data_IF_033678552360
#
_entry.id   IF_033678552360
#
_cell.length_a   1.000
_cell.length_b   1.000
_cell.length_c   1.000
_cell.angle_alpha   90.00
_cell.angle_beta   90.00
_cell.angle_gamma   90.00
#
_symmetry.space_group_name_H-M   'P 1'
#
loop_
_entity.id
_entity.type
_entity.pdbx_description
1 polymer ?
#
# COMPACT_ATOMS: atom_id res chain seq x y z
N UNK A 1 -52.04 -14.34 -18.73
CA UNK A 1 -51.25 -12.64 -18.70
C UNK A 1 -50.21 -13.25 -17.43
N UNK A 2 -49.18 -14.14 -18.43
CA UNK A 2 -47.56 -14.57 -17.64
C UNK A 2 -46.85 -13.60 -17.20
N UNK A 3 -46.78 -13.50 -16.27
CA UNK A 3 -45.35 -12.47 -15.70
C UNK A 3 -44.60 -13.37 -15.72
N UNK A 4 -43.48 -13.24 -16.94
CA UNK A 4 -42.19 -13.62 -17.71
C UNK A 4 -41.19 -13.00 -16.10
N UNK A 5 -40.63 -13.05 -15.16
CA UNK A 5 -40.16 -12.98 -14.60
C UNK A 5 -38.92 -13.30 -14.95
N UNK A 6 -37.81 -12.08 -15.90
CA UNK A 6 -36.45 -11.87 -16.35
C UNK A 6 -35.47 -12.47 -15.12
N UNK A 7 -34.91 -13.17 -15.00
CA UNK A 7 -33.95 -14.27 -14.27
C UNK A 7 -32.82 -12.76 -13.89
N UNK A 8 -32.79 -12.32 -12.78
CA UNK A 8 -31.47 -11.43 -12.31
C UNK A 8 -30.44 -12.17 -12.46
N UNK A 9 -29.42 -11.93 -13.23
CA UNK A 9 -28.02 -12.48 -13.24
C UNK A 9 -27.16 -11.73 -12.55
N UNK A 10 -27.29 -11.04 -11.45
CA UNK A 10 -26.71 -10.63 -10.60
C UNK A 10 -25.93 -11.00 -9.25
N UNK A 11 -24.94 -11.47 -9.52
CA UNK A 11 -23.92 -12.24 -8.48
C UNK A 11 -23.08 -13.07 -8.51
N UNK A 12 -22.53 -13.51 -9.99
CA UNK A 12 -21.18 -14.33 -10.69
C UNK A 12 -20.36 -13.44 -10.19
N UNK A 13 -20.14 -12.99 -9.33
CA UNK A 13 -18.16 -12.88 -9.08
C UNK A 13 -17.59 -13.84 -8.75
N UNK A 14 -17.35 -14.47 -9.76
CA UNK A 14 -16.94 -15.77 -9.46
C UNK A 14 -15.38 -15.73 -10.41
N UNK A 15 -14.95 -14.48 -10.56
CA UNK A 15 -14.00 -14.48 -11.66
C UNK A 15 -12.76 -13.51 -10.41
N UNK A 16 -12.75 -13.43 -9.02
CA UNK A 16 -11.72 -12.79 -8.21
C UNK A 16 -10.80 -13.62 -8.51
N UNK A 17 -9.72 -13.39 -9.12
CA UNK A 17 -8.15 -13.88 -9.58
C UNK A 17 -7.62 -13.64 -8.73
N UNK A 18 -7.70 -14.89 -7.90
CA UNK A 18 -6.35 -14.86 -6.71
C UNK A 18 -5.00 -14.28 -6.64
N UNK A 19 -5.05 -13.39 -6.32
CA UNK A 19 -3.41 -13.11 -6.22
C UNK A 19 -2.65 -14.09 -5.78
N UNK A 20 -1.24 -14.67 -7.00
CA UNK A 20 0.02 -15.62 -6.02
C UNK A 20 0.14 -15.08 -4.52
N UNK A 21 0.30 -16.47 -3.59
CA UNK A 21 0.98 -16.32 -2.63
C UNK A 21 1.86 -15.72 -2.66
N UNK A 22 2.90 -15.77 -3.50
CA UNK A 22 4.16 -15.49 -3.71
C UNK A 22 4.30 -14.03 -4.24
N UNK A 23 3.28 -13.82 -5.34
CA UNK A 23 3.14 -12.51 -5.31
C UNK A 23 2.89 -11.05 -4.39
N UNK A 24 1.84 -12.10 -3.09
CA UNK A 24 1.33 -10.95 -2.42
C UNK A 24 2.67 -10.77 -1.23
N UNK A 25 3.53 -12.31 -0.94
CA UNK A 25 4.31 -12.19 0.11
C UNK A 25 5.66 -10.54 -0.59
N UNK A 26 5.80 -10.66 -1.76
CA UNK A 26 6.65 -9.92 -2.83
C UNK A 26 6.44 -8.48 -2.08
N UNK A 27 4.83 -8.37 -2.24
CA UNK A 27 4.50 -6.65 -1.58
C UNK A 27 4.91 -6.91 0.15
N UNK A 28 4.32 -7.42 0.50
CA UNK A 28 5.35 -7.23 2.22
C UNK A 28 6.55 -6.90 2.16
N UNK A 29 7.20 -7.75 1.40
CA UNK A 29 9.05 -7.99 1.23
C UNK A 29 9.36 -6.33 1.21
N UNK A 30 8.70 -6.22 0.08
CA UNK A 30 8.94 -4.84 -0.66
C UNK A 30 8.88 -3.55 0.35
N UNK A 31 7.64 -3.59 1.40
CA UNK A 31 7.33 -2.28 1.66
C UNK A 31 8.22 -2.82 3.32
N UNK A 32 8.77 -4.28 3.43
CA UNK A 32 9.31 -4.00 4.91
C UNK A 32 10.97 -3.99 4.44
N UNK A 33 11.44 -3.19 3.45
CA UNK A 33 12.87 -3.14 2.78
C UNK A 33 12.88 -1.78 3.10
N UNK A 34 11.84 -0.87 3.24
CA UNK A 34 11.83 0.49 3.04
C UNK A 34 12.44 0.95 4.31
N UNK A 35 13.47 2.02 4.93
CA UNK A 35 13.97 2.50 5.82
C UNK A 35 12.80 2.83 6.61
N UNK A 36 12.79 2.83 7.91
CA UNK A 36 11.89 3.76 8.86
C UNK A 36 13.01 4.40 9.39
N UNK A 37 12.18 6.07 9.94
CA UNK A 37 12.48 6.79 10.42
C UNK A 37 12.49 6.48 12.27
N UNK A 38 13.53 6.86 12.55
CA UNK A 38 13.47 6.46 14.13
C UNK A 38 12.71 7.10 14.74
N UNK A 39 12.74 6.67 16.09
CA UNK A 39 11.51 6.91 17.07
C UNK A 39 12.00 8.60 17.98
N UNK A 40 12.70 8.43 17.75
CA UNK A 40 13.43 9.89 18.38
C UNK A 40 12.77 11.04 17.73
N UNK A 41 12.17 11.17 16.77
CA UNK A 41 11.26 12.25 16.27
C UNK A 41 9.66 11.60 16.27
N UNK A 42 9.27 10.16 17.26
CA UNK A 42 7.92 10.06 17.25
C UNK A 42 8.02 9.92 18.83
N UNK A 43 6.68 10.39 18.77
CA UNK A 43 6.71 10.37 20.96
C UNK A 43 6.58 8.80 21.28
N UNK A 44 7.17 8.55 22.53
CA UNK A 44 6.86 7.00 22.69
C UNK A 44 5.47 6.55 23.01
N UNK A 45 4.38 7.05 23.07
CA UNK A 45 3.19 6.47 23.68
C UNK A 45 2.10 5.92 22.06
N UNK A 46 2.89 5.73 20.99
CA UNK A 46 2.69 4.96 19.47
C UNK A 46 3.45 4.06 18.73
N UNK A 47 2.77 2.98 19.03
CA UNK A 47 3.36 1.72 17.98
C UNK A 47 3.75 2.14 16.21
N UNK A 48 3.32 3.65 15.72
CA UNK A 48 3.37 3.72 14.81
C UNK A 48 4.71 4.46 13.98
N UNK A 49 5.44 3.89 13.14
CA UNK A 49 5.96 4.27 12.35
C UNK A 49 6.21 5.06 11.50
N UNK A 50 7.28 5.49 10.87
CA UNK A 50 7.26 6.62 9.96
C UNK A 50 8.17 6.02 8.94
N UNK A 51 8.36 6.56 7.38
CA UNK A 51 9.16 6.53 6.76
C UNK A 51 9.40 7.99 6.17
N UNK A 52 9.95 8.40 4.96
CA UNK A 52 10.70 9.44 4.61
C UNK A 52 9.26 10.35 3.44
N UNK A 53 9.04 11.55 4.51
CA UNK A 53 8.00 12.23 4.04
C UNK A 53 7.67 12.59 2.03
N UNK A 54 8.77 12.54 1.35
CA UNK A 54 8.77 12.79 -0.19
C UNK A 54 8.76 11.58 -0.81
N UNK A 55 8.71 10.37 0.15
CA UNK A 55 8.51 9.20 -0.52
C UNK A 55 6.64 9.05 -0.70
N UNK A 56 6.49 8.41 -1.91
CA UNK A 56 4.35 8.12 -1.50
C UNK A 56 4.45 6.86 -2.15
N UNK A 57 3.03 6.37 -1.66
CA UNK A 57 2.97 5.17 -2.01
C UNK A 57 2.83 4.62 -3.65
N UNK A 58 2.58 5.50 -4.17
CA UNK A 58 2.77 5.52 -5.77
C UNK A 58 4.49 5.53 -6.41
N UNK A 59 5.34 6.27 -5.66
CA UNK A 59 7.13 5.88 -6.17
C UNK A 59 7.31 4.46 -5.38
N UNK A 60 6.67 4.37 -4.14
CA UNK A 60 7.00 2.70 -4.04
C UNK A 60 6.44 1.41 -4.81
N UNK A 61 5.48 2.12 -5.36
CA UNK A 61 4.74 0.84 -6.02
C UNK A 61 5.71 1.14 -7.37
N UNK A 62 5.81 1.83 -7.71
CA UNK A 62 6.88 2.02 -9.37
C UNK A 62 7.99 1.63 -9.00
N UNK A 63 8.53 1.75 -8.06
CA UNK A 63 9.87 1.01 -7.56
C UNK A 63 9.94 -0.74 -7.83
N UNK A 64 8.61 -1.06 -6.48
CA UNK A 64 8.18 -2.33 -6.65
C UNK A 64 7.89 -3.23 -7.90
N UNK A 65 7.43 -2.60 -9.58
CA UNK A 65 7.38 -2.97 -10.24
C UNK A 65 8.18 -2.83 -10.98
N UNK A 66 9.32 -2.26 -10.88
CA UNK A 66 10.59 -2.26 -11.82
C UNK A 66 11.29 -2.73 -11.24
N UNK A 67 12.16 -3.19 -9.80
CA UNK A 67 12.04 -4.45 -9.13
C UNK A 67 11.95 -5.94 -9.58
N UNK A 68 10.44 -5.87 -9.92
CA UNK A 68 9.48 -6.71 -10.33
C UNK A 68 10.06 -7.66 -11.80
N UNK A 69 9.83 -6.39 -12.85
CA UNK A 69 9.88 -6.24 -13.89
C UNK A 69 11.30 -6.84 -14.16
N UNK A 70 12.70 -6.18 -13.75
CA UNK A 70 13.75 -6.59 -13.75
C UNK A 70 14.09 -8.13 -13.36
N UNK A 71 13.55 -8.49 -12.66
CA UNK A 71 13.77 -10.08 -12.48
C UNK A 71 12.42 -11.00 -13.08
N UNK A 72 11.62 -10.62 -14.06
CA UNK A 72 10.40 -10.95 -15.08
C UNK A 72 9.53 -11.46 -14.23
N UNK A 73 9.11 -10.77 -13.12
CA UNK A 73 8.31 -11.08 -12.23
C UNK A 73 6.90 -10.84 -11.92
N UNK A 74 5.68 -11.10 -11.54
CA UNK A 74 4.42 -10.42 -12.32
C UNK A 74 4.55 -9.50 -11.13
N UNK A 75 3.61 -8.26 -11.21
CA UNK A 75 3.94 -7.09 -10.38
C UNK A 75 2.31 -7.29 -9.80
N UNK A 76 1.36 -6.52 -9.01
CA UNK A 76 0.90 -6.05 -8.69
C UNK A 76 0.09 -5.07 -9.16
N UNK A 77 -1.06 -4.73 -9.19
CA UNK A 77 -1.78 -3.63 -9.56
C UNK A 77 -1.63 -2.40 -8.10
N UNK A 78 -1.43 -1.24 -8.36
CA UNK A 78 -1.02 -0.41 -7.21
C UNK A 78 -2.57 -0.33 -6.37
N UNK A 79 -3.70 -0.68 -6.52
CA UNK A 79 -4.79 -0.33 -5.05
C UNK A 79 -4.79 -1.55 -4.18
N UNK A 80 -4.07 -2.75 -4.85
CA UNK A 80 -3.67 -3.93 -3.96
C UNK A 80 -2.40 -3.78 -3.24
N UNK A 81 -1.56 -2.89 -3.90
CA UNK A 81 -0.42 -2.47 -3.64
C UNK A 81 -0.85 -1.50 -2.02
N UNK A 82 -1.71 -0.41 -2.52
CA UNK A 82 -2.01 0.68 -1.81
C UNK A 82 -2.95 -0.22 -0.36
N UNK A 83 -3.66 -1.01 -0.57
CA UNK A 83 -4.51 -1.61 0.22
C UNK A 83 -3.69 -2.45 1.43
N UNK A 84 -2.43 -3.36 0.68
CA UNK A 84 -1.70 -3.53 1.82
C UNK A 84 -1.04 -2.80 2.55
N UNK A 85 -0.46 -1.59 2.19
CA UNK A 85 -0.08 -0.42 2.73
C UNK A 85 -0.64 0.13 3.65
N UNK A 86 -1.94 0.17 3.58
CA UNK A 86 -2.49 0.88 4.39
C UNK A 86 -3.49 -0.09 5.49
N UNK A 87 -3.79 -1.00 5.43
CA UNK A 87 -4.53 -2.33 6.18
C UNK A 87 -3.21 -3.02 7.26
N UNK A 88 -2.62 -3.11 6.45
CA UNK A 88 -1.25 -4.64 7.15
C UNK A 88 0.06 -3.93 7.99
N UNK A 89 -0.20 -2.65 7.77
CA UNK A 89 0.90 -1.38 8.10
C UNK A 89 0.68 -0.74 8.81
N UNK A 90 1.15 -0.31 10.28
CA UNK A 90 1.10 0.69 11.27
C UNK A 90 1.95 2.20 10.09
N UNK A 91 1.85 2.60 9.10
CA UNK A 91 3.55 2.83 8.87
C UNK A 91 2.67 4.13 8.04
N UNK A 92 3.16 5.96 8.66
CA UNK A 92 2.83 7.21 7.95
C UNK A 92 3.94 7.46 7.60
N UNK A 93 3.70 8.87 7.00
CA UNK A 93 5.22 9.55 6.37
C UNK A 93 4.93 10.79 6.74
N UNK A 94 6.44 10.65 7.09
CA UNK A 94 7.12 11.83 8.10
C UNK A 94 6.80 13.18 7.69
N UNK A 95 6.20 14.01 8.41
CA UNK A 95 5.96 15.60 7.98
C UNK A 95 6.76 16.43 8.93
N UNK A 96 7.78 16.84 8.48
CA UNK A 96 8.77 17.44 9.50
C UNK A 96 8.04 18.51 9.75
N UNK A 97 7.92 19.14 10.74
CA UNK A 97 7.70 20.04 11.72
C UNK A 97 8.08 21.69 11.66
N UNK A 98 7.39 22.08 10.50
CA UNK A 98 7.81 23.33 10.19
C UNK A 98 8.10 24.34 11.47
N UNK A 99 9.18 24.73 12.42
CA UNK A 99 9.27 25.68 13.31
C UNK A 99 8.87 26.95 12.71
N UNK A 100 8.11 27.87 13.07
CA UNK A 100 7.61 29.06 12.68
C UNK A 100 8.52 30.10 13.15
N UNK A 101 9.75 30.67 12.34
CA UNK A 101 10.73 31.44 12.79
C UNK A 101 9.61 32.99 12.67
N UNK A 102 9.13 32.82 14.28
CA UNK A 102 8.81 34.65 14.43
C UNK A 102 9.91 35.08 14.10
N UNK A 103 9.90 35.93 12.69
CA UNK A 103 10.77 37.32 12.84
C UNK A 103 10.14 38.14 14.14
N UNK A 104 11.12 38.75 15.42
CA UNK A 104 11.22 39.57 15.97
C UNK A 104 11.40 40.88 15.06
#
# INVERSE_FOLDING_TARGET
>A
MDRIIKEDHRGKHGNHKRIDVEVSKSVFDHINSIPRIESHYVRKDTNREFIDGGLTIAEMHRDYCEKRSASNQPSVTYDYYATIFNIKFNIGFFVPKKRSMRSL
#
